data_IF_618694459527
#
_entry.id   IF_618694459527
#
_cell.length_a   1.000
_cell.length_b   1.000
_cell.length_c   1.000
_cell.angle_alpha   90.00
_cell.angle_beta   90.00
_cell.angle_gamma   90.00
#
_symmetry.space_group_name_H-M   'P 1'
#
loop_
_entity.id
_entity.type
_entity.pdbx_description
1 polymer ?
#
# COMPACT_ATOMS: atom_id res chain seq x y z
N UNK A 1 -41.38 71.59 23.76
CA UNK A 1 -40.87 70.04 24.48
C UNK A 1 -40.59 69.32 23.28
N UNK A 2 -39.74 69.00 22.97
CA UNK A 2 -38.64 67.94 23.33
C UNK A 2 -39.18 66.46 22.25
N UNK A 3 -38.72 65.88 21.45
CA UNK A 3 -37.46 65.35 21.49
C UNK A 3 -37.10 64.77 20.24
N UNK A 4 -35.68 64.85 19.61
CA UNK A 4 -35.02 64.20 18.61
C UNK A 4 -35.31 62.92 18.90
N UNK A 5 -35.32 61.81 17.46
CA UNK A 5 -35.65 60.34 17.98
C UNK A 5 -34.58 60.30 16.57
N UNK A 6 -33.52 59.96 16.85
CA UNK A 6 -31.92 58.70 16.24
C UNK A 6 -32.39 57.73 15.48
N UNK A 7 -31.79 57.89 13.76
CA UNK A 7 -31.27 56.91 13.43
C UNK A 7 -30.99 55.53 13.52
N UNK A 8 -31.69 54.56 13.48
CA UNK A 8 -31.06 53.23 14.14
C UNK A 8 -30.39 52.34 13.11
N UNK A 9 -29.07 52.77 13.48
CA UNK A 9 -28.21 52.24 12.35
C UNK A 9 -27.91 50.77 13.28
N UNK A 10 -27.83 49.57 13.17
CA UNK A 10 -27.58 48.69 13.68
C UNK A 10 -28.11 47.20 12.99
N UNK A 11 -27.92 47.06 12.14
CA UNK A 11 -27.56 45.45 11.09
C UNK A 11 -26.27 45.58 11.18
N UNK A 12 -26.18 44.69 12.55
CA UNK A 12 -24.61 43.81 12.89
C UNK A 12 -25.19 42.71 11.96
N UNK A 13 -24.06 42.34 10.74
CA UNK A 13 -24.09 41.16 10.12
C UNK A 13 -23.44 40.50 11.31
N UNK A 14 -24.37 39.44 11.59
CA UNK A 14 -23.88 38.26 12.25
C UNK A 14 -23.33 37.64 11.22
N UNK A 15 -22.29 37.87 10.82
CA UNK A 15 -21.41 36.89 9.90
C UNK A 15 -21.20 35.42 10.79
N UNK A 16 -22.02 34.22 9.93
CA UNK A 16 -21.76 32.95 10.64
C UNK A 16 -20.42 32.56 10.18
N UNK A 17 -19.81 32.39 11.35
CA UNK A 17 -18.75 32.00 11.35
C UNK A 17 -18.43 30.76 10.19
N UNK A 18 -17.12 31.08 9.37
CA UNK A 18 -17.19 30.47 8.66
C UNK A 18 -15.89 29.33 9.45
N UNK A 19 -16.91 27.95 9.12
CA UNK A 19 -16.15 26.86 9.32
C UNK A 19 -15.44 26.93 8.17
N UNK A 20 -14.03 26.89 8.85
CA UNK A 20 -13.11 26.70 7.49
C UNK A 20 -12.50 24.99 8.35
N UNK A 21 -12.76 24.27 7.11
CA UNK A 21 -12.64 22.69 7.22
C UNK A 21 -11.51 22.61 7.39
N UNK A 22 -10.08 21.91 8.35
CA UNK A 22 -9.20 22.24 7.74
C UNK A 22 -8.69 21.25 6.71
N UNK A 23 -7.47 21.39 5.96
CA UNK A 23 -7.00 20.81 4.64
C UNK A 23 -6.91 19.09 4.79
N UNK A 24 -7.15 18.48 5.67
CA UNK A 24 -6.71 17.16 6.28
C UNK A 24 -8.58 16.68 6.38
N UNK A 25 -9.11 17.25 6.94
CA UNK A 25 -11.08 17.10 7.22
C UNK A 25 -11.46 17.48 5.89
N UNK A 26 -10.74 17.96 4.97
CA UNK A 26 -11.36 18.15 3.56
C UNK A 26 -11.14 17.11 2.97
N UNK A 27 -9.57 16.53 2.87
CA UNK A 27 -9.50 14.74 2.05
C UNK A 27 -9.96 14.27 2.75
N UNK A 28 -10.79 13.81 4.44
CA UNK A 28 -11.17 13.12 4.68
C UNK A 28 -12.85 13.03 4.39
N UNK A 29 -13.69 14.18 3.89
CA UNK A 29 -15.09 14.33 3.19
C UNK A 29 -14.78 14.10 1.90
N UNK A 30 -13.72 14.41 1.12
CA UNK A 30 -13.52 13.89 -0.10
C UNK A 30 -13.77 12.43 -0.93
N UNK A 31 -12.43 11.85 0.60
CA UNK A 31 -12.47 10.34 0.55
C UNK A 31 -14.19 9.59 0.76
N UNK A 32 -14.78 9.98 1.46
CA UNK A 32 -15.94 9.91 2.70
C UNK A 32 -16.97 9.67 1.17
N UNK A 33 -16.53 10.75 0.05
CA UNK A 33 -17.65 11.29 -0.91
C UNK A 33 -17.71 10.42 -2.14
N UNK A 34 -15.64 10.04 -2.42
CA UNK A 34 -15.72 8.90 -3.54
C UNK A 34 -16.29 7.19 -2.72
N UNK A 35 -15.88 7.14 -1.86
CA UNK A 35 -16.62 5.78 -1.60
C UNK A 35 -18.04 5.64 -1.55
N UNK A 36 -18.62 7.05 -1.79
CA UNK A 36 -20.20 6.65 -1.67
C UNK A 36 -20.52 6.94 -3.29
N UNK A 37 -19.54 7.44 -4.34
CA UNK A 37 -19.74 7.49 -5.26
C UNK A 37 -18.93 6.06 -6.10
N UNK A 38 -18.63 5.73 -5.46
CA UNK A 38 -18.21 3.84 -5.97
C UNK A 38 -19.48 3.15 -5.28
N UNK A 39 -20.12 3.18 -4.27
CA UNK A 39 -21.48 2.49 -4.00
C UNK A 39 -22.58 3.15 -4.56
N UNK A 40 -22.52 4.09 -5.59
CA UNK A 40 -23.77 4.78 -6.23
C UNK A 40 -23.45 3.68 -7.49
N UNK A 41 -22.64 3.91 -8.41
CA UNK A 41 -21.83 3.07 -9.57
C UNK A 41 -22.31 1.53 -9.37
N UNK A 42 -22.13 0.97 -8.22
CA UNK A 42 -22.62 -0.27 -8.22
C UNK A 42 -24.36 -1.06 -8.40
N UNK A 43 -24.85 0.04 -8.53
CA UNK A 43 -26.58 -0.60 -8.70
C UNK A 43 -26.44 -1.22 -10.12
N UNK A 44 -25.87 -1.50 -10.83
CA UNK A 44 -26.20 -1.45 -12.64
C UNK A 44 -24.97 -2.29 -12.86
N UNK A 45 -24.59 -3.34 -13.02
CA UNK A 45 -23.96 -4.48 -13.40
C UNK A 45 -23.45 -5.45 -12.86
N UNK A 46 -24.10 -6.70 -13.21
CA UNK A 46 -23.39 -7.91 -12.60
C UNK A 46 -22.83 -8.28 -13.81
N UNK A 47 -21.79 -8.23 -13.50
CA UNK A 47 -20.39 -8.78 -13.96
C UNK A 47 -20.49 -10.02 -13.99
N UNK A 48 -20.15 -11.15 -14.65
CA UNK A 48 -19.69 -12.44 -14.45
C UNK A 48 -18.65 -12.76 -13.68
N UNK A 49 -18.41 -13.42 -12.55
CA UNK A 49 -17.19 -13.63 -11.42
C UNK A 49 -16.26 -14.14 -12.63
N UNK A 50 -15.40 -13.31 -12.79
CA UNK A 50 -13.88 -13.72 -13.48
C UNK A 50 -12.53 -14.21 -13.62
N UNK A 51 -12.88 -15.15 -12.74
CA UNK A 51 -12.04 -16.41 -12.12
C UNK A 51 -12.38 -17.52 -12.37
N UNK A 52 -11.75 -17.89 -13.09
CA UNK A 52 -11.63 -19.59 -12.87
C UNK A 52 -11.39 -20.38 -11.49
N UNK A 53 -10.95 -19.73 -10.71
CA UNK A 53 -10.87 -20.38 -9.59
C UNK A 53 -11.08 -19.14 -8.38
N UNK A 54 -11.63 -20.14 -7.03
CA UNK A 54 -12.38 -19.28 -5.69
C UNK A 54 -10.96 -18.47 -5.22
N UNK A 55 -11.67 -17.08 -4.65
CA UNK A 55 -10.87 -16.25 -3.95
C UNK A 55 -11.18 -16.32 -3.11
N UNK A 56 -10.78 -16.36 -1.61
CA UNK A 56 -11.30 -15.96 -0.51
C UNK A 56 -10.59 -15.32 0.68
N UNK A 57 -11.31 -15.52 1.77
CA UNK A 57 -10.42 -14.56 3.45
C UNK A 57 -11.15 -15.25 4.76
N UNK A 58 -10.11 -14.97 5.63
CA UNK A 58 -10.82 -15.13 6.89
C UNK A 58 -10.82 -14.17 7.07
N UNK A 59 -11.99 -13.65 7.97
CA UNK A 59 -12.81 -12.20 7.85
C UNK A 59 -12.38 -12.11 9.79
N UNK A 60 -11.71 -11.50 10.54
CA UNK A 60 -11.95 -11.56 12.20
C UNK A 60 -12.50 -9.98 12.48
N UNK A 61 -12.79 -9.54 11.70
CA UNK A 61 -13.59 -8.49 12.61
C UNK A 61 -13.20 -7.26 12.69
N UNK A 62 -11.97 -7.21 12.42
CA UNK A 62 -10.84 -5.77 13.40
C UNK A 62 -10.94 -4.61 12.92
N UNK A 63 -11.71 -4.74 11.31
CA UNK A 63 -11.55 -3.70 10.97
C UNK A 63 -12.81 -2.64 10.56
N UNK A 64 -12.95 -1.79 10.50
CA UNK A 64 -14.30 -0.86 10.13
C UNK A 64 -15.06 -1.03 8.25
N UNK A 65 -16.09 -1.96 9.13
CA UNK A 65 -16.43 -2.39 7.85
C UNK A 65 -16.80 -1.56 6.56
N UNK A 66 -16.77 -0.03 6.42
CA UNK A 66 -17.18 0.32 5.51
C UNK A 66 -15.52 0.68 4.95
N UNK A 67 -14.57 0.82 5.51
CA UNK A 67 -13.42 1.35 5.22
C UNK A 67 -12.51 -0.11 4.66
N UNK A 68 -12.94 -1.43 5.05
CA UNK A 68 -12.22 -2.77 4.83
C UNK A 68 -12.72 -3.01 3.24
N UNK A 69 -11.39 -3.30 2.62
CA UNK A 69 -11.24 -3.54 1.14
C UNK A 69 -11.48 -4.90 1.04
N UNK A 70 -11.46 -5.64 2.40
CA UNK A 70 -11.83 -7.30 2.14
C UNK A 70 -13.50 -7.36 2.43
N UNK A 71 -14.21 -6.77 3.28
CA UNK A 71 -15.74 -6.62 2.72
C UNK A 71 -16.42 -5.97 1.57
N UNK A 72 -15.14 -4.89 0.97
CA UNK A 72 -15.32 -4.26 -0.41
C UNK A 72 -15.61 -5.40 -1.09
N UNK A 73 -14.94 -5.78 -1.67
CA UNK A 73 -15.08 -7.12 -2.14
C UNK A 73 -15.94 -7.98 -2.05
N UNK A 74 -16.15 -8.44 -0.65
CA UNK A 74 -17.14 -9.33 -0.28
C UNK A 74 -18.78 -9.00 -0.85
N UNK A 75 -19.28 -7.52 -0.77
CA UNK A 75 -20.27 -6.56 -1.38
C UNK A 75 -20.32 -6.71 -2.89
N UNK A 76 -19.02 -6.82 -3.91
CA UNK A 76 -18.91 -7.28 -4.97
C UNK A 76 -19.53 -8.88 -5.59
N UNK A 77 -19.27 -9.23 -4.25
CA UNK A 77 -19.43 -10.76 -4.84
C UNK A 77 -18.16 -11.38 -5.45
N UNK A 78 -17.00 -10.74 -5.01
CA UNK A 78 -15.53 -10.95 -5.85
C UNK A 78 -14.49 -11.64 -4.65
N UNK A 79 -15.33 -12.28 -3.31
CA UNK A 79 -14.55 -12.67 -2.33
C UNK A 79 -15.13 -13.52 -1.19
N UNK A 80 -15.30 -14.94 -1.12
CA UNK A 80 -15.42 -15.47 -0.19
C UNK A 80 -15.15 -15.43 1.24
N UNK A 81 -16.14 -15.27 2.44
CA UNK A 81 -15.93 -15.48 3.40
C UNK A 81 -15.37 -16.83 4.20
N UNK A 82 -14.24 -17.33 5.11
CA UNK A 82 -14.15 -18.80 5.49
C UNK A 82 -14.75 -18.56 6.90
N UNK A 83 -14.74 -19.45 7.04
CA UNK A 83 -14.97 -19.67 8.81
C UNK A 83 -13.52 -19.84 9.82
N UNK A 84 -13.25 -19.48 10.51
CA UNK A 84 -12.28 -19.88 11.31
C UNK A 84 -12.16 -21.57 11.67
N UNK A 85 -11.05 -21.96 11.33
CA UNK A 85 -10.90 -23.65 11.58
C UNK A 85 -11.05 -24.46 10.12
N UNK A 86 -11.80 -23.44 9.08
CA UNK A 86 -12.36 -23.69 8.20
C UNK A 86 -10.39 -23.96 6.73
N UNK A 87 -10.37 -25.11 6.50
CA UNK A 87 -9.20 -25.26 5.76
C UNK A 87 -9.47 -24.75 4.20
N UNK A 88 -8.21 -23.92 4.08
CA UNK A 88 -8.07 -23.38 2.12
C UNK A 88 -7.08 -24.22 1.66
N UNK A 89 -7.18 -24.83 0.75
CA UNK A 89 -6.80 -25.90 -0.40
C UNK A 89 -5.65 -24.97 -1.04
N UNK A 90 -5.67 -23.72 -1.39
CA UNK A 90 -4.98 -22.97 -2.19
C UNK A 90 -3.80 -21.81 -1.68
N UNK A 91 -3.37 -21.07 -2.42
CA UNK A 91 -2.46 -20.41 -1.93
C UNK A 91 -2.99 -19.25 -0.82
N UNK A 92 -2.65 -18.80 0.36
CA UNK A 92 -2.46 -17.99 1.29
C UNK A 92 -1.72 -16.98 1.69
N UNK A 93 -1.97 -15.55 1.47
CA UNK A 93 -1.39 -14.74 1.76
C UNK A 93 -0.94 -14.69 3.57
N UNK A 94 -0.24 -14.56 4.25
CA UNK A 94 -0.68 -14.59 5.78
C UNK A 94 0.84 -14.00 6.06
N UNK A 95 1.38 -13.35 6.96
CA UNK A 95 2.13 -13.03 7.60
C UNK A 95 3.18 -14.38 8.26
N UNK A 96 2.77 -15.42 8.88
CA UNK A 96 3.35 -16.28 8.67
C UNK A 96 3.71 -16.93 7.89
N UNK A 97 3.76 -16.86 6.68
CA UNK A 97 3.98 -17.66 5.76
C UNK A 97 5.81 -17.69 6.31
N UNK A 98 6.77 -18.39 5.09
CA UNK A 98 8.09 -18.86 4.91
C UNK A 98 8.57 -18.45 3.64
N UNK A 99 7.96 -18.82 2.77
CA UNK A 99 8.05 -18.56 1.21
C UNK A 99 7.32 -17.50 0.58
N UNK A 100 8.01 -16.39 0.06
CA UNK A 100 7.38 -15.40 -0.57
C UNK A 100 6.72 -15.87 -1.73
N UNK A 101 5.85 -15.47 -2.29
CA UNK A 101 5.19 -15.81 -3.40
C UNK A 101 6.06 -15.36 -4.54
N UNK A 102 5.42 -16.70 -5.63
CA UNK A 102 6.44 -16.63 -6.73
C UNK A 102 6.33 -17.00 -7.82
N UNK A 103 6.17 -16.72 -9.10
CA UNK A 103 5.28 -17.16 -10.25
C UNK A 103 5.41 -18.98 -10.37
N UNK A 104 6.05 -19.60 -9.76
CA UNK A 104 5.82 -21.23 -9.62
C UNK A 104 4.46 -21.53 -8.46
N UNK A 105 3.55 -20.13 -7.88
CA UNK A 105 3.00 -20.33 -7.29
C UNK A 105 1.39 -20.51 -8.47
N UNK A 106 1.84 -20.51 -9.78
CA UNK A 106 0.96 -20.24 -10.61
C UNK A 106 -0.56 -21.24 -10.58
N UNK A 107 0.10 -22.63 -10.52
CA UNK A 107 -0.48 -23.34 -10.59
C UNK A 107 -1.40 -23.77 -9.45
N UNK A 108 -0.65 -24.01 -8.36
CA UNK A 108 -1.66 -23.60 -7.17
C UNK A 108 -2.70 -22.47 -6.92
N UNK A 109 -2.82 -21.76 -7.13
CA UNK A 109 -3.55 -20.32 -7.74
C UNK A 109 -4.79 -21.05 -8.98
N UNK A 110 -4.63 -21.29 -9.76
CA UNK A 110 -5.50 -21.92 -10.84
C UNK A 110 -6.06 -22.75 -10.47
N UNK A 111 -5.55 -23.86 -9.52
CA UNK A 111 -6.44 -25.17 -9.54
C UNK A 111 -7.48 -25.20 -8.05
N UNK A 112 -7.11 -24.15 -7.30
CA UNK A 112 -6.96 -23.92 -5.47
C UNK A 112 -7.61 -22.62 -5.14
N UNK A 113 -7.35 -21.82 -6.11
CA UNK A 113 -7.40 -20.43 -5.91
C UNK A 113 -6.58 -19.33 -4.86
N UNK A 114 -6.80 -18.78 -4.15
CA UNK A 114 -5.95 -17.30 -3.12
C UNK A 114 -6.89 -17.20 -2.38
N UNK A 115 -6.32 -17.02 -1.22
CA UNK A 115 -7.29 -16.64 0.18
C UNK A 115 -6.02 -15.56 0.99
N UNK A 116 -7.25 -14.48 1.79
CA UNK A 116 -6.20 -13.23 2.35
C UNK A 116 -6.50 -13.69 4.16
N UNK A 117 -5.64 -13.21 4.84
CA UNK A 117 -6.11 -12.71 6.10
C UNK A 117 -6.74 -11.18 6.72
N UNK A 118 -8.29 -10.78 6.98
CA UNK A 118 -8.23 -9.52 6.59
C UNK A 118 -8.48 -9.54 8.54
N UNK A 119 -7.17 -8.80 8.72
CA UNK A 119 -7.14 -8.35 10.23
C UNK A 119 -6.58 -6.72 10.07
N UNK A 120 -6.95 -6.35 11.34
CA UNK A 120 -5.92 -4.73 11.27
C UNK A 120 -4.51 -5.31 11.56
N UNK A 121 -3.56 -4.16 11.47
CA UNK A 121 -2.20 -4.22 11.67
C UNK A 121 -1.75 -4.01 12.94
N UNK A 122 -2.57 -3.12 13.36
CA UNK A 122 -2.67 -3.46 15.26
C UNK A 122 -2.94 -4.26 15.83
N UNK A 123 -3.52 -5.69 15.37
CA UNK A 123 -4.12 -6.70 15.83
C UNK A 123 -3.23 -7.59 15.36
N UNK A 124 -2.06 -8.21 15.05
CA UNK A 124 -1.31 -9.76 13.98
C UNK A 124 -1.07 -9.89 15.36
N UNK A 125 -0.64 -9.61 16.42
CA UNK A 125 0.11 -10.57 17.67
C UNK A 125 -1.31 -11.10 18.19
N UNK A 126 -2.49 -10.61 18.17
CA UNK A 126 -4.05 -11.71 18.80
C UNK A 126 -4.76 -12.12 17.74
N UNK A 127 -4.59 -12.66 16.39
CA UNK A 127 -4.69 -13.10 15.39
C UNK A 127 -4.69 -14.53 15.88
N UNK A 128 -5.49 -15.31 15.45
CA UNK A 128 -5.46 -16.54 15.62
C UNK A 128 -5.08 -17.31 14.38
N UNK A 129 -3.76 -17.60 14.20
CA UNK A 129 -3.63 -17.73 12.95
C UNK A 129 -3.49 -19.51 12.71
N UNK A 130 -3.08 -20.04 13.92
CA UNK A 130 -3.35 -21.32 14.26
C UNK A 130 -4.62 -22.15 13.83
N UNK A 131 -5.36 -21.25 13.66
CA UNK A 131 -7.13 -21.97 13.44
C UNK A 131 -7.21 -21.78 11.92
N UNK A 132 -5.99 -20.95 11.06
CA UNK A 132 -6.05 -20.70 9.66
C UNK A 132 -5.38 -21.43 8.65
N UNK A 133 -6.06 -23.08 8.39
CA UNK A 133 -5.33 -24.06 7.86
C UNK A 133 -4.67 -23.88 6.66
N UNK A 134 -4.07 -24.07 6.25
CA UNK A 134 -3.38 -24.32 4.81
C UNK A 134 -1.94 -25.08 4.55
N UNK A 135 -1.90 -25.57 3.30
CA UNK A 135 -0.83 -26.39 3.15
C UNK A 135 0.36 -25.10 2.36
N UNK A 136 -0.50 -24.13 1.91
CA UNK A 136 0.62 -22.82 0.74
C UNK A 136 0.16 -21.64 1.74
N UNK A 137 1.26 -21.45 2.60
CA UNK A 137 1.46 -19.98 3.12
C UNK A 137 1.89 -19.28 2.55
N UNK A 138 1.89 -17.97 2.50
CA UNK A 138 3.12 -17.07 1.52
C UNK A 138 3.04 -15.77 2.38
N UNK A 139 4.08 -15.58 1.84
CA UNK A 139 4.53 -14.00 2.54
C UNK A 139 4.67 -13.22 0.89
N UNK A 140 4.14 -12.15 0.75
CA UNK A 140 4.39 -10.83 -0.06
C UNK A 140 5.52 -10.43 -0.43
N UNK A 141 6.28 -10.25 -1.48
CA UNK A 141 7.72 -9.31 -1.67
C UNK A 141 7.60 -8.11 -0.95
N UNK A 142 8.63 -7.25 -0.69
CA UNK A 142 8.37 -5.92 -0.25
C UNK A 142 7.62 -5.44 -1.72
N UNK A 143 6.42 -4.88 -1.51
CA UNK A 143 5.87 -3.29 -2.30
C UNK A 143 5.12 -2.56 -1.62
N UNK A 144 4.76 -1.34 -2.33
CA UNK A 144 4.68 -0.18 -1.36
C UNK A 144 3.01 -0.23 -1.55
N UNK A 145 1.93 0.10 -0.27
CA UNK A 145 0.44 0.45 -0.04
C UNK A 145 0.39 1.85 -1.02
N UNK A 146 -0.64 1.71 -1.96
CA UNK A 146 -1.07 2.95 -2.31
C UNK A 146 -2.68 3.09 -2.04
N UNK A 147 -3.07 2.38 -1.10
CA UNK A 147 -4.67 2.42 -0.56
C UNK A 147 -4.05 3.76 0.33
N UNK A 148 -5.73 4.47 0.75
CA UNK A 148 -5.50 5.93 1.23
C UNK A 148 -5.24 6.08 2.94
N UNK A 149 -5.51 4.70 3.09
CA UNK A 149 -5.14 4.66 4.82
C UNK A 149 -3.73 3.90 4.97
N UNK A 150 -2.95 3.77 4.20
CA UNK A 150 -1.54 3.31 3.90
C UNK A 150 -0.29 3.46 3.03
N UNK A 151 -1.11 4.63 2.41
CA UNK A 151 0.08 5.00 1.46
C UNK A 151 1.43 5.35 1.48
N UNK A 152 2.17 4.91 0.66
CA UNK A 152 3.65 5.22 0.81
C UNK A 152 4.53 4.05 1.92
N UNK A 153 3.40 3.51 2.61
CA UNK A 153 3.86 2.29 3.94
C UNK A 153 4.56 1.36 3.10
N UNK A 154 5.94 0.82 3.25
CA UNK A 154 5.89 -0.49 3.17
C UNK A 154 5.52 -1.89 3.55
N UNK A 155 5.25 -3.06 2.79
CA UNK A 155 4.23 -3.91 2.95
C UNK A 155 3.24 -4.14 4.11
N UNK A 156 2.57 -2.49 3.92
CA UNK A 156 1.42 -2.69 5.01
C UNK A 156 0.25 -2.32 3.70
N UNK A 157 -0.21 -3.45 2.66
CA UNK A 157 -0.57 -3.48 1.75
C UNK A 157 -2.40 -3.83 2.45
N UNK A 158 -2.95 -3.23 1.52
CA UNK A 158 -4.69 -3.68 1.93
C UNK A 158 -4.85 -5.08 1.31
N UNK A 159 -5.94 -5.73 1.88
CA UNK A 159 -6.39 -7.10 1.02
C UNK A 159 -6.38 -7.32 -0.42
N UNK A 160 -7.34 -6.47 -0.74
CA UNK A 160 -7.25 -5.97 -2.48
C UNK A 160 -6.09 -6.06 -3.53
N UNK A 161 -4.80 -5.34 -2.33
CA UNK A 161 -3.71 -5.22 -2.63
C UNK A 161 -2.74 -6.19 -2.91
N UNK A 162 -2.84 -6.95 -1.77
CA UNK A 162 -2.25 -8.30 -1.22
C UNK A 162 -2.69 -9.55 -2.43
N UNK A 163 -4.17 -9.47 -2.81
CA UNK A 163 -4.86 -10.53 -3.53
C UNK A 163 -4.17 -9.99 -5.32
N UNK A 164 -4.09 -8.97 -5.65
CA UNK A 164 -3.80 -7.74 -7.03
C UNK A 164 -2.05 -8.35 -7.30
N UNK A 165 -1.61 -8.28 -5.87
CA UNK A 165 -0.47 -8.49 -6.30
C UNK A 165 0.48 -9.91 -6.42
N UNK A 166 -0.53 -11.24 -5.47
CA UNK A 166 -0.56 -12.45 -6.05
C UNK A 166 -0.96 -12.96 -7.26
N UNK A 167 -1.70 -12.33 -7.63
CA UNK A 167 -2.17 -12.62 -9.12
C UNK A 167 -1.01 -11.94 -10.20
N UNK A 168 -0.62 -10.79 -9.70
CA UNK A 168 0.30 -10.10 -11.11
C UNK A 168 1.92 -10.66 -11.14
N UNK A 169 2.40 -11.51 -9.88
CA UNK A 169 3.39 -12.46 -9.80
C UNK A 169 2.93 -13.65 -10.36
N UNK A 170 1.97 -14.06 -10.16
CA UNK A 170 1.63 -15.83 -10.77
C UNK A 170 0.81 -15.55 -12.15
N UNK A 171 1.26 -14.36 -12.97
CA UNK A 171 1.13 -14.16 -13.88
C UNK A 171 -0.80 -14.14 -14.10
N UNK A 172 -1.56 -13.58 -13.50
CA UNK A 172 -2.96 -13.15 -13.27
C UNK A 172 -3.20 -11.81 -13.98
N UNK A 173 -2.64 -11.55 -14.46
CA UNK A 173 -2.45 -9.73 -14.57
C UNK A 173 -3.86 -8.99 -14.81
N UNK A 174 -5.28 -9.33 -16.05
CA UNK A 174 -6.02 -8.96 -15.91
C UNK A 174 -7.18 -9.34 -15.02
N UNK A 175 -7.06 -10.31 -14.40
CA UNK A 175 -7.62 -10.45 -12.75
C UNK A 175 -7.54 -9.64 -12.19
N UNK A 176 -5.82 -9.21 -11.48
CA UNK A 176 -5.41 -8.27 -10.73
C UNK A 176 -6.17 -7.17 -10.92
N UNK A 177 -6.29 -6.46 -12.40
CA UNK A 177 -6.75 -5.38 -12.81
C UNK A 177 -8.19 -5.25 -12.31
N UNK A 178 -8.58 -6.25 -12.90
CA UNK A 178 -10.19 -6.43 -12.43
C UNK A 178 -10.48 -6.15 -11.10
N UNK A 179 -9.63 -6.46 -10.36
CA UNK A 179 -9.89 -6.52 -8.72
C UNK A 179 -9.62 -4.85 -8.02
N UNK A 180 -8.35 -4.21 -8.58
CA UNK A 180 -8.03 -3.31 -8.52
C UNK A 180 -8.89 -1.84 -9.00
N UNK A 181 -9.71 -1.80 -10.13
CA UNK A 181 -10.89 -1.57 -10.94
C UNK A 181 -12.07 -1.18 -9.83
N UNK A 182 -12.59 -1.76 -9.25
CA UNK A 182 -13.64 -1.17 -8.35
C UNK A 182 -13.23 -0.79 -6.81
N UNK A 183 -11.93 -0.30 -6.91
CA UNK A 183 -11.21 1.08 -6.30
C UNK A 183 -10.98 1.98 -6.44
N UNK A 184 -11.14 2.93 -6.86
CA UNK A 184 -11.34 4.97 -7.92
C UNK A 184 -9.84 4.85 -7.17
N UNK A 185 -8.78 4.69 -6.44
CA UNK A 185 -7.46 4.69 -6.00
C UNK A 185 -6.51 3.19 -6.78
N UNK A 186 -7.21 2.28 -7.19
CA UNK A 186 -6.35 0.94 -7.37
C UNK A 186 -5.76 0.87 -8.24
N UNK A 187 -5.61 1.87 -9.47
CA UNK A 187 -4.70 2.21 -10.41
C UNK A 187 -3.07 2.39 -9.67
N UNK A 188 -3.11 3.44 -8.74
CA UNK A 188 -2.06 3.99 -8.35
C UNK A 188 -1.04 2.67 -7.69
N UNK A 189 -1.65 1.41 -7.38
CA UNK A 189 -0.79 0.84 -6.93
C UNK A 189 -0.25 -0.11 -8.10
N UNK A 190 -1.09 -0.33 -9.11
CA UNK A 190 0.27 -0.56 -10.50
C UNK A 190 1.37 0.53 -10.96
N UNK A 191 0.61 1.66 -10.97
CA UNK A 191 1.84 2.84 -11.16
C UNK A 191 2.90 2.71 -9.93
N UNK A 192 2.63 2.74 -8.87
CA UNK A 192 3.71 3.13 -7.69
C UNK A 192 4.54 1.83 -7.20
N UNK A 193 4.23 0.71 -8.03
CA UNK A 193 4.80 -0.67 -7.86
C UNK A 193 5.12 -1.41 -9.12
N UNK A 194 5.39 -0.75 -10.29
CA UNK A 194 5.03 -1.37 -11.77
C UNK A 194 6.57 -1.71 -11.28
N UNK A 195 7.71 -0.92 -12.11
CA UNK A 195 8.90 -1.70 -11.95
C UNK A 195 8.93 -2.51 -11.17
N UNK A 196 8.76 -2.99 -9.99
CA UNK A 196 9.15 -4.20 -8.89
C UNK A 196 7.93 -4.89 -9.28
N UNK A 197 6.82 -5.44 -9.65
CA UNK A 197 5.81 -6.27 -10.48
C UNK A 197 6.36 -6.70 -11.73
N UNK A 198 6.74 -5.87 -12.26
CA UNK A 198 7.33 -6.34 -13.43
C UNK A 198 8.43 -7.38 -13.27
N UNK A 199 9.51 -6.80 -12.18
CA UNK A 199 10.73 -7.34 -12.11
C UNK A 199 10.12 -8.95 -11.54
N UNK A 200 9.45 -9.20 -10.29
CA UNK A 200 8.77 -10.13 -9.54
C UNK A 200 8.21 -11.15 -10.85
N UNK A 201 7.09 -10.56 -11.57
CA UNK A 201 6.82 -11.33 -12.46
C UNK A 201 7.73 -12.53 -13.82
N UNK A 202 9.09 -11.65 -14.01
CA UNK A 202 10.09 -12.63 -14.42
C UNK A 202 11.34 -13.55 -13.92
N UNK A 203 10.92 -13.51 -12.45
CA UNK A 203 11.50 -14.19 -11.78
C UNK A 203 11.00 -15.61 -11.88
N UNK A 204 11.48 -16.74 -11.69
CA UNK A 204 11.04 -17.94 -11.49
C UNK A 204 10.98 -18.99 -10.10
N UNK A 205 11.47 -18.49 -8.75
CA UNK A 205 11.57 -19.46 -7.85
C UNK A 205 11.60 -17.61 -6.59
N UNK A 206 11.25 -18.42 -5.20
CA UNK A 206 10.99 -17.14 -4.30
C UNK A 206 12.82 -16.82 -4.07
N UNK A 207 13.64 -17.32 -3.98
CA UNK A 207 15.10 -16.85 -4.00
C UNK A 207 15.45 -15.53 -4.67
N UNK A 208 15.13 -16.19 -6.27
CA UNK A 208 14.99 -14.99 -7.23
C UNK A 208 14.04 -13.62 -6.50
N UNK A 209 12.94 -13.96 -6.21
CA UNK A 209 11.72 -12.78 -5.39
C UNK A 209 13.12 -12.04 -4.62
N UNK A 210 13.19 -12.76 -3.62
CA UNK A 210 14.45 -11.91 -2.37
C UNK A 210 15.53 -11.41 -2.91
N UNK A 211 16.35 -11.79 -3.99
CA UNK A 211 17.24 -10.81 -4.32
C UNK A 211 16.93 -10.08 -5.35
N UNK A 212 15.41 -10.43 -5.76
CA UNK A 212 15.06 -9.11 -6.93
C UNK A 212 14.63 -7.55 -5.85
N UNK A 213 14.13 -8.31 -4.65
CA UNK A 213 13.46 -7.28 -3.77
C UNK A 213 15.20 -6.63 -2.86
N UNK A 214 16.38 -7.28 -2.56
CA UNK A 214 17.00 -6.97 -1.73
C UNK A 214 17.89 -5.71 -2.60
N UNK A 215 18.14 -6.09 -3.82
CA UNK A 215 18.89 -5.25 -5.07
C UNK A 215 18.15 -3.89 -4.97
N UNK A 216 16.63 -4.06 -5.07
CA UNK A 216 15.70 -2.59 -4.87
C UNK A 216 16.16 -1.74 -4.22
N UNK A 217 15.89 -2.82 -2.42
CA UNK A 217 16.36 -1.65 -1.81
C UNK A 217 17.52 -1.38 -1.64
N UNK A 218 18.33 -2.24 -1.75
CA UNK A 218 19.56 -1.38 -1.97
C UNK A 218 20.20 0.07 -2.78
N UNK A 219 19.57 -0.08 -3.95
CA UNK A 219 19.12 1.15 -4.66
C UNK A 219 18.53 1.98 -4.59
N UNK A 220 17.48 1.89 -3.83
CA UNK A 220 16.49 3.28 -3.43
C UNK A 220 17.33 3.99 -2.28
N UNK A 221 17.54 3.17 -1.47
CA UNK A 221 18.75 3.58 0.16
C UNK A 221 19.39 4.67 -0.67
N UNK A 222 20.51 3.98 -1.57
CA UNK A 222 21.46 4.55 -2.84
C UNK A 222 21.22 6.03 -3.48
N UNK A 223 20.09 6.18 -3.74
CA UNK A 223 19.47 7.00 -4.54
C UNK A 223 19.16 7.81 -3.36
N UNK A 224 18.28 7.94 -2.18
CA UNK A 224 18.12 8.25 -0.67
C UNK A 224 19.26 9.42 -0.61
N UNK A 225 19.83 8.84 -0.30
CA UNK A 225 21.71 9.34 -0.09
C UNK A 225 22.03 10.50 -1.04
N UNK A 226 22.24 10.09 -2.42
CA UNK A 226 22.38 10.81 -3.12
C UNK A 226 21.47 11.95 -3.33
N UNK A 227 20.76 11.98 -3.17
CA UNK A 227 19.63 13.09 -3.15
C UNK A 227 19.79 14.22 -1.49
N UNK A 228 20.52 13.48 -0.86
CA UNK A 228 20.29 14.19 0.75
C UNK A 228 22.16 14.50 0.51
N UNK A 229 22.86 14.78 -0.36
CA UNK A 229 24.17 14.59 -0.86
C UNK A 229 24.36 15.92 -1.49
N UNK A 230 23.21 16.38 -2.36
CA UNK A 230 23.29 17.00 -3.44
C UNK A 230 21.83 17.97 -3.05
N UNK A 231 22.48 19.02 -2.38
CA UNK A 231 21.35 20.20 -1.67
C UNK A 231 20.44 20.61 -2.45
N UNK A 232 19.14 20.18 -2.51
CA UNK A 232 18.12 20.99 -3.56
C UNK A 232 18.06 22.41 -3.23
N UNK A 233 19.43 23.13 -2.35
CA UNK A 233 19.06 24.92 -2.33
C UNK A 233 19.73 25.57 -3.84
N UNK A 234 19.11 26.10 -4.28
CA UNK A 234 20.12 26.73 -5.60
C UNK A 234 21.52 27.49 -4.59
N UNK A 235 22.56 27.01 -5.60
CA UNK A 235 23.96 27.59 -5.25
C UNK A 235 23.96 29.04 -4.81
N UNK A 236 24.58 29.26 -3.57
CA UNK A 236 24.22 31.03 -2.91
C UNK A 236 26.03 31.51 -3.37
N UNK A 237 25.78 32.36 -4.51
CA UNK A 237 26.64 32.49 -5.67
C UNK A 237 27.76 33.79 -4.90
N UNK A 238 27.93 32.75 -3.41
CA UNK A 238 29.14 33.76 -2.48
C UNK A 238 30.50 33.11 -2.36
N UNK A 239 30.46 31.74 -2.55
CA UNK A 239 31.09 30.75 -2.11
C UNK A 239 32.70 31.07 -3.22
N UNK A 240 33.80 30.93 -3.23
CA UNK A 240 35.23 31.27 -3.37
C UNK A 240 35.50 29.69 -3.98
N UNK A 241 36.64 29.93 -4.94
CA UNK A 241 36.75 28.50 -5.53
C UNK A 241 37.61 27.09 -4.91
N UNK A 242 37.92 27.95 -3.60
CA UNK A 242 38.45 26.80 -2.68
C UNK A 242 37.74 26.30 -1.79
N UNK A 243 36.31 26.81 -1.50
CA UNK A 243 35.30 26.17 -0.54
C UNK A 243 34.58 25.13 -1.45
N UNK A 244 34.90 25.63 -2.94
CA UNK A 244 34.09 24.77 -3.47
C UNK A 244 34.55 22.97 -3.34
N UNK A 245 36.13 23.17 -3.78
CA UNK A 245 36.93 21.91 -3.76
C UNK A 245 37.22 21.35 -1.81
N UNK A 246 36.80 22.16 -1.05
CA UNK A 246 36.63 21.46 -0.16
C UNK A 246 35.12 20.51 0.46
N UNK A 247 34.39 21.41 -0.07
CA UNK A 247 32.98 20.80 -0.35
C UNK A 247 32.89 19.38 -1.09
N UNK A 248 33.56 19.85 -2.31
CA UNK A 248 33.38 18.14 -3.03
C UNK A 248 34.38 17.02 -2.50
N UNK A 249 35.68 17.27 -1.76
CA UNK A 249 36.25 16.51 -1.03
C UNK A 249 35.54 15.72 0.19
N UNK A 250 35.03 16.88 1.20
CA UNK A 250 33.86 16.10 1.86
C UNK A 250 32.45 15.86 1.77
N UNK A 251 31.83 15.91 0.55
CA UNK A 251 30.91 15.20 -0.13
C UNK A 251 31.62 13.35 -0.35
N UNK A 252 32.59 13.52 -0.89
CA UNK A 252 33.20 12.36 -1.58
C UNK A 252 34.00 11.02 -0.54
N UNK A 253 34.26 12.13 0.93
CA UNK A 253 34.69 11.19 1.97
C UNK A 253 33.45 11.05 2.92
N UNK A 254 32.58 11.87 2.66
CA UNK A 254 31.19 11.63 3.33
C UNK A 254 30.46 10.32 2.49
N UNK A 255 30.52 10.29 1.33
CA UNK A 255 30.06 8.92 0.29
C UNK A 255 30.78 7.74 0.76
N UNK A 256 32.14 7.99 1.08
CA UNK A 256 32.76 6.54 1.27
C UNK A 256 32.53 6.04 2.92
N UNK A 257 32.41 6.78 4.04
CA UNK A 257 31.82 6.57 5.32
C UNK A 257 30.83 6.40 4.73
N UNK A 258 29.66 6.82 4.45
CA UNK A 258 28.36 5.95 4.24
C UNK A 258 28.20 4.55 3.40
N UNK A 259 28.91 4.54 2.44
CA UNK A 259 29.35 3.35 1.56
C UNK A 259 29.22 2.04 2.92
N UNK A 260 30.58 1.99 3.81
CA UNK A 260 31.34 0.96 4.44
C UNK A 260 30.13 1.39 5.78
N UNK A 261 29.19 2.19 6.34
CA UNK A 261 28.45 1.78 7.39
C UNK A 261 27.59 1.09 7.02
N UNK A 262 26.70 1.24 5.61
CA UNK A 262 25.83 0.48 4.36
C UNK A 262 26.03 -0.99 4.62
N UNK A 263 27.29 -1.38 4.12
CA UNK A 263 28.22 -2.55 3.85
C UNK A 263 27.92 -3.60 5.40
N UNK A 264 28.26 -2.94 6.24
CA UNK A 264 28.10 -3.28 8.24
C UNK A 264 26.56 -3.09 8.85
N UNK A 265 25.64 -2.64 8.23
CA UNK A 265 24.45 -2.97 8.74
C UNK A 265 23.74 -3.90 7.73
N UNK A 266 24.01 -3.96 6.33
CA UNK A 266 23.81 -5.45 5.14
C UNK A 266 24.05 -6.68 5.86
N UNK A 267 25.16 -6.75 6.15
CA UNK A 267 25.68 -7.93 6.64
C UNK A 267 24.79 -8.21 8.37
N UNK A 268 24.45 -6.90 9.26
CA UNK A 268 23.75 -7.47 10.54
C UNK A 268 22.29 -7.76 10.06
N UNK A 269 21.44 -7.41 8.87
CA UNK A 269 20.72 -7.46 8.71
C UNK A 269 20.48 -9.18 8.21
N UNK A 270 21.50 -9.71 7.75
CA UNK A 270 21.08 -11.17 7.68
C UNK A 270 20.91 -12.32 8.61
N UNK A 271 20.33 -11.84 9.37
CA UNK A 271 19.90 -12.65 10.67
C UNK A 271 18.09 -12.45 10.59
N UNK A 272 17.55 -13.07 9.76
CA UNK A 272 16.21 -13.53 9.41
C UNK A 272 16.13 -15.21 9.11
#
# INVERSE_FOLDING_TARGET
MSSYGKKNRKRILTRRPRHVVGKEEKYRQERDKSDKEDELSDKEEKEDWPLSFPVAMWDLEHCDPKKCSGKKLVRHGLIKILRLGTRFSGLVLTPIGQKCVSPADRDIIQDHGCAVVDCSWARLDDTPFNRMRTPNPRLLPFLVAANPINYGKSCQLSCVEAIAAALIITGFVEKAKFYLGKFSWGHSFLELNGELLKQYSLCTNAEEIISTQEKFLVDARREKLNRSVVADFPPTDSETEEEEEEKEEEKESVSINIISKIDEQVKDLNII
#
